data_IF_424942977912
#
_entry.id   IF_424942977912
#
_cell.length_a   1.000
_cell.length_b   1.000
_cell.length_c   1.000
_cell.angle_alpha   90.00
_cell.angle_beta   90.00
_cell.angle_gamma   90.00
#
_symmetry.space_group_name_H-M   'P 1'
#
loop_
_entity.id
_entity.type
_entity.pdbx_description
1 polymer ?
#
# COMPACT_ATOMS: atom_id res chain seq x y z
N UNK A 1 -12.28 -33.89 -16.17
CA UNK A 1 -12.76 -32.63 -15.71
C UNK A 1 -12.55 -31.16 -16.02
N UNK A 2 -13.22 -30.34 -16.46
CA UNK A 2 -13.32 -29.28 -16.56
C UNK A 2 -13.60 -28.32 -15.22
N UNK A 3 -12.80 -27.47 -14.57
CA UNK A 3 -13.60 -26.67 -13.79
C UNK A 3 -13.46 -25.65 -14.56
N UNK A 4 -14.60 -24.56 -13.81
CA UNK A 4 -14.05 -22.99 -14.68
C UNK A 4 -14.79 -22.14 -13.34
N UNK A 5 -13.84 -21.04 -12.71
CA UNK A 5 -14.43 -20.15 -11.44
C UNK A 5 -14.77 -18.60 -11.79
N UNK A 6 -15.16 -18.27 -11.68
CA UNK A 6 -15.35 -16.39 -11.82
C UNK A 6 -15.91 -15.86 -10.91
N UNK A 7 -14.78 -14.83 -10.62
CA UNK A 7 -14.58 -13.77 -9.77
C UNK A 7 -15.31 -12.27 -10.60
N UNK A 8 -16.36 -11.54 -10.21
CA UNK A 8 -16.76 -10.42 -10.42
C UNK A 8 -16.40 -9.36 -9.58
N UNK A 9 -16.48 -7.67 -9.70
CA UNK A 9 -16.65 -7.33 -8.87
C UNK A 9 -15.59 -6.78 -8.59
N UNK A 10 -14.05 -7.47 -8.60
CA UNK A 10 -13.11 -6.80 -8.40
C UNK A 10 -12.72 -5.55 -8.53
N UNK A 11 -12.68 -4.62 -7.36
CA UNK A 11 -11.79 -3.49 -7.71
C UNK A 11 -10.36 -3.00 -8.34
N UNK A 12 -10.39 -2.54 -9.20
CA UNK A 12 -8.88 -2.18 -9.60
C UNK A 12 -7.91 -2.02 -9.28
N UNK A 13 -8.68 -0.57 -8.32
CA UNK A 13 -7.53 0.18 -7.85
C UNK A 13 -6.79 1.31 -8.47
N UNK A 14 -5.74 1.77 -8.11
CA UNK A 14 -4.56 2.90 -8.84
C UNK A 14 -3.48 2.01 -8.29
N UNK A 15 -2.80 2.58 -9.46
CA UNK A 15 -1.24 1.94 -9.17
C UNK A 15 -1.03 2.73 -7.60
N UNK A 16 0.35 2.11 -6.75
CA UNK A 16 0.62 2.59 -5.80
C UNK A 16 1.34 3.67 -5.84
N UNK A 17 1.38 4.36 -4.35
CA UNK A 17 1.96 5.68 -4.37
C UNK A 17 3.66 5.06 -4.04
N UNK A 18 4.65 5.67 -4.09
CA UNK A 18 5.86 4.90 -3.93
C UNK A 18 6.72 5.81 -3.64
N UNK A 19 7.94 5.68 -2.41
CA UNK A 19 8.91 6.41 -2.02
C UNK A 19 10.32 5.70 -2.08
N UNK A 20 11.02 6.56 -2.75
CA UNK A 20 12.19 6.03 -3.48
C UNK A 20 13.42 6.86 -2.48
N UNK A 21 13.85 6.57 -1.15
CA UNK A 21 14.72 7.10 0.03
C UNK A 21 16.11 6.60 -0.64
N UNK A 22 16.46 5.90 -1.35
CA UNK A 22 17.98 5.93 -1.84
C UNK A 22 18.74 6.64 -2.25
N UNK A 23 18.45 7.68 -2.55
CA UNK A 23 19.64 8.83 -3.16
C UNK A 23 19.77 9.60 -1.46
N UNK A 24 21.58 8.93 -1.19
CA UNK A 24 21.77 9.57 0.17
C UNK A 24 22.03 11.11 0.41
N UNK A 25 21.78 11.77 -0.90
CA UNK A 25 22.30 13.19 -1.28
C UNK A 25 21.55 14.14 -0.97
N UNK A 26 20.17 13.72 -1.47
CA UNK A 26 18.42 13.86 -1.38
C UNK A 26 18.08 13.77 0.81
N UNK A 27 18.55 12.69 0.89
CA UNK A 27 17.97 12.21 2.38
C UNK A 27 19.18 12.00 2.57
N UNK A 28 19.44 12.90 3.38
CA UNK A 28 21.37 13.45 4.13
C UNK A 28 20.89 12.92 5.40
N UNK A 29 19.74 13.28 6.30
CA UNK A 29 19.29 13.91 7.49
C UNK A 29 18.80 12.49 7.82
N UNK A 30 18.97 12.45 9.15
CA UNK A 30 18.10 10.90 9.84
C UNK A 30 16.75 11.51 9.82
N UNK A 31 16.02 12.77 9.63
CA UNK A 31 14.15 12.87 9.89
C UNK A 31 14.38 13.13 8.58
N UNK A 32 13.87 12.76 7.73
CA UNK A 32 13.17 13.12 6.51
C UNK A 32 11.74 12.92 5.80
N UNK A 33 11.08 13.72 4.75
CA UNK A 33 9.98 13.74 4.41
C UNK A 33 9.27 12.56 2.97
N UNK A 34 8.81 12.10 3.21
CA UNK A 34 8.62 10.82 1.99
C UNK A 34 8.49 11.71 0.58
N UNK A 35 7.90 12.31 0.38
CA UNK A 35 8.09 13.17 -1.17
C UNK A 35 8.79 14.21 -0.23
N UNK A 36 9.71 14.91 -1.40
CA UNK A 36 10.54 15.87 -1.59
C UNK A 36 10.02 16.82 -2.18
N UNK A 37 9.05 16.94 -2.71
CA UNK A 37 8.62 17.88 -3.89
C UNK A 37 6.79 18.13 -3.02
N UNK A 38 6.49 18.30 -1.77
CA UNK A 38 5.51 18.89 -0.90
C UNK A 38 4.51 18.10 -0.27
N UNK A 39 2.96 18.20 -0.08
CA UNK A 39 2.24 17.74 0.26
C UNK A 39 1.68 16.86 -0.53
N UNK A 40 0.87 15.38 -0.19
CA UNK A 40 0.66 14.56 -0.97
C UNK A 40 -0.73 14.98 -1.17
N UNK A 41 -1.86 14.84 -1.97
CA UNK A 41 -3.74 15.12 -2.15
C UNK A 41 -3.87 13.76 -2.64
N UNK A 42 -5.17 13.80 -2.74
CA UNK A 42 -6.26 12.81 -3.19
C UNK A 42 -5.61 12.37 -4.61
N UNK A 43 -5.50 11.14 -5.48
CA UNK A 43 -5.38 10.64 -6.84
C UNK A 43 -7.01 10.26 -6.96
N UNK A 44 -7.31 10.15 -6.32
CA UNK A 44 -8.61 9.59 -6.79
C UNK A 44 -9.42 10.47 -8.58
N UNK A 45 -9.16 11.62 -9.04
CA UNK A 45 -9.01 12.06 -10.71
C UNK A 45 -7.36 12.03 -11.13
N UNK A 46 -6.52 11.82 -10.43
CA UNK A 46 -5.49 11.72 -10.91
C UNK A 46 -4.76 10.69 -12.02
N UNK A 47 -4.59 10.66 -12.83
CA UNK A 47 -4.20 9.92 -13.72
C UNK A 47 -2.98 8.81 -13.25
N UNK A 48 -2.62 7.52 -13.05
CA UNK A 48 -1.57 6.93 -12.40
C UNK A 48 -0.38 7.18 -12.75
N UNK A 49 0.63 7.55 -12.03
CA UNK A 49 2.22 7.47 -12.16
C UNK A 49 2.51 6.37 -12.87
N UNK A 50 3.95 6.37 -12.87
CA UNK A 50 4.41 5.58 -13.57
C UNK A 50 4.84 4.41 -12.81
N UNK A 51 5.27 2.97 -13.31
CA UNK A 51 4.98 1.90 -13.00
C UNK A 51 5.57 1.46 -11.11
N UNK A 52 4.72 0.82 -10.44
CA UNK A 52 5.03 0.36 -9.32
C UNK A 52 5.98 -0.12 -9.06
N UNK A 53 5.78 -1.45 -7.60
CA UNK A 53 6.29 -2.41 -7.48
C UNK A 53 4.99 -3.56 -7.34
N UNK A 54 4.11 -3.23 -7.75
CA UNK A 54 2.80 -3.95 -7.88
C UNK A 54 2.45 -4.32 -5.99
N UNK A 55 3.24 -3.09 -5.28
CA UNK A 55 2.84 -3.54 -3.41
C UNK A 55 3.91 -3.86 -2.68
N UNK A 56 5.38 -4.09 -3.73
CA UNK A 56 6.31 -4.78 -3.41
C UNK A 56 7.39 -3.52 -2.70
N UNK A 57 8.88 -3.60 -2.34
CA UNK A 57 9.83 -3.21 -1.36
C UNK A 57 10.76 -3.11 -1.99
N UNK A 58 12.00 -2.53 -2.61
CA UNK A 58 13.58 -2.62 -2.62
C UNK A 58 14.23 -2.34 -1.65
N UNK A 59 14.83 -2.94 -0.93
CA UNK A 59 15.96 -2.60 0.09
C UNK A 59 17.08 -1.79 -0.95
N UNK A 60 17.87 -0.72 -0.12
CA UNK A 60 19.42 -0.27 -0.63
C UNK A 60 20.51 -1.86 -0.56
N UNK A 61 20.99 -1.34 -1.14
CA UNK A 61 22.58 -3.06 -1.10
C UNK A 61 22.78 -2.68 0.57
N UNK A 62 23.06 -3.82 1.05
CA UNK A 62 23.37 -3.95 2.45
C UNK A 62 24.85 -4.02 2.91
N UNK A 63 25.24 -3.28 1.55
CA UNK A 63 26.97 -3.32 1.73
C UNK A 63 27.43 -1.43 1.70
N UNK A 64 26.01 -0.63 1.28
CA UNK A 64 26.05 0.41 1.19
C UNK A 64 26.14 1.27 2.58
N UNK A 65 27.15 1.64 3.16
CA UNK A 65 26.79 2.57 4.55
C UNK A 65 25.96 3.42 5.06
N UNK A 66 25.59 3.55 3.96
CA UNK A 66 24.11 4.70 3.79
C UNK A 66 22.93 3.70 3.65
N UNK A 67 22.64 2.71 3.88
CA UNK A 67 21.67 1.55 3.92
C UNK A 67 21.48 1.41 5.11
N UNK A 68 21.50 2.81 6.08
CA UNK A 68 20.58 2.82 7.81
C UNK A 68 19.10 3.15 7.47
N UNK A 69 18.62 3.18 8.66
CA UNK A 69 17.17 3.38 8.88
C UNK A 69 16.87 4.87 9.05
N UNK A 70 16.11 5.73 8.60
CA UNK A 70 15.61 6.63 8.50
C UNK A 70 13.75 6.99 9.18
N UNK A 71 13.98 8.24 9.73
CA UNK A 71 12.60 8.53 10.38
C UNK A 71 11.95 9.18 9.22
N UNK A 72 10.80 8.94 8.40
CA UNK A 72 9.85 9.50 7.21
C UNK A 72 8.94 9.90 7.29
N UNK A 73 8.47 10.98 7.42
CA UNK A 73 7.49 11.33 7.80
C UNK A 73 6.85 11.59 6.13
N UNK A 74 5.21 10.97 6.11
CA UNK A 74 4.75 11.09 5.09
C UNK A 74 3.39 11.99 5.67
N UNK A 75 2.82 12.16 4.08
CA UNK A 75 2.01 13.79 4.28
C UNK A 75 0.73 13.61 3.57
N UNK A 76 -0.44 13.94 3.71
CA UNK A 76 -1.36 14.03 3.05
C UNK A 76 -2.43 14.97 3.46
N UNK A 77 -2.89 15.67 2.40
CA UNK A 77 -3.85 16.41 2.70
C UNK A 77 -5.32 16.18 2.07
N UNK A 78 -5.84 15.30 2.62
CA UNK A 78 -7.58 14.74 2.20
C UNK A 78 -8.29 15.72 1.90
N UNK A 79 -9.07 15.53 0.52
CA UNK A 79 -10.14 16.55 0.52
C UNK A 79 -11.13 16.55 1.79
N UNK A 80 -11.80 17.85 1.59
CA UNK A 80 -12.58 18.65 2.86
C UNK A 80 -14.16 17.19 2.68
N UNK A 81 -14.39 16.92 2.02
CA UNK A 81 -15.22 15.45 1.84
C UNK A 81 -14.64 14.40 2.23
N UNK A 82 -13.56 13.79 2.47
CA UNK A 82 -13.23 12.67 3.41
C UNK A 82 -13.18 12.44 4.47
N UNK A 83 -14.54 11.51 4.73
CA UNK A 83 -14.47 11.69 6.60
C UNK A 83 -14.00 10.29 7.34
N UNK A 84 -13.67 10.64 8.17
CA UNK A 84 -12.91 9.25 9.03
C UNK A 84 -11.57 9.42 9.48
N UNK A 85 -10.64 8.67 9.59
CA UNK A 85 -9.64 8.86 10.30
C UNK A 85 -8.63 8.11 9.23
N UNK A 86 -7.55 8.78 8.75
CA UNK A 86 -6.55 7.92 7.45
C UNK A 86 -5.58 7.89 8.31
N UNK A 87 -5.13 6.17 7.67
CA UNK A 87 -4.12 5.19 7.92
C UNK A 87 -2.96 5.14 6.56
N UNK A 88 -2.00 4.87 7.17
CA UNK A 88 -0.48 4.57 6.06
C UNK A 88 -0.53 3.16 5.87
N UNK A 89 -0.56 2.91 4.48
CA UNK A 89 -0.61 0.99 4.46
C UNK A 89 0.38 0.85 3.38
N UNK A 90 1.46 -0.24 3.43
CA UNK A 90 2.46 -0.07 2.44
C UNK A 90 2.90 -1.66 2.50
N UNK A 91 3.89 -1.67 2.21
CA UNK A 91 4.84 -2.93 1.66
C UNK A 91 5.99 -3.02 3.19
N UNK A 92 5.69 -2.03 3.91
CA UNK A 92 6.59 -2.14 5.26
C UNK A 92 6.01 -2.54 6.15
N UNK A 93 4.47 -2.73 6.31
CA UNK A 93 3.30 -2.87 7.40
C UNK A 93 2.88 -4.40 6.63
N UNK A 94 3.36 -4.85 5.61
CA UNK A 94 2.87 -6.16 5.00
C UNK A 94 1.58 -5.65 4.41
N UNK A 95 0.80 -4.34 4.18
CA UNK A 95 -0.70 -3.95 3.95
C UNK A 95 -1.44 -4.38 5.00
N UNK A 96 -1.02 -4.25 6.33
CA UNK A 96 -1.89 -4.25 7.25
C UNK A 96 -2.92 -2.97 7.43
N UNK A 97 -3.73 -3.11 7.61
CA UNK A 97 -4.76 -1.63 8.20
C UNK A 97 -4.43 -2.15 9.92
N UNK A 98 -3.79 -0.69 10.40
CA UNK A 98 -3.81 -0.95 11.69
C UNK A 98 -3.96 0.37 12.82
N UNK A 99 -3.85 0.76 13.60
CA UNK A 99 -3.95 1.65 14.48
C UNK A 99 -3.01 2.58 14.99
N UNK A 100 -1.56 1.23 14.90
CA UNK A 100 -0.11 2.04 14.84
C UNK A 100 0.25 3.03 13.38
N UNK A 101 -0.36 2.78 12.64
CA UNK A 101 -0.21 3.74 11.30
C UNK A 101 -1.24 4.43 11.02
N UNK A 102 -1.76 4.93 12.15
CA UNK A 102 -3.15 6.14 12.36
C UNK A 102 -2.19 7.21 12.09
N UNK A 103 -2.94 8.26 11.13
CA UNK A 103 -2.16 9.52 10.67
C UNK A 103 -2.74 10.80 11.74
N UNK A 104 -1.41 11.57 12.63
CA UNK A 104 -1.93 12.49 13.10
C UNK A 104 -2.64 13.83 12.08
N UNK A 105 -3.90 13.65 12.55
CA UNK A 105 -4.93 14.97 11.73
C UNK A 105 -4.26 16.39 12.78
N UNK A 106 -3.83 17.36 12.06
CA UNK A 106 -3.38 18.65 12.19
C UNK A 106 -3.56 19.63 11.25
N UNK A 107 -5.19 20.47 11.47
CA UNK A 107 -5.84 21.45 10.77
C UNK A 107 -6.05 20.58 9.40
N UNK A 108 -5.79 20.96 8.50
CA UNK A 108 -5.94 19.99 6.82
C UNK A 108 -4.92 18.94 6.52
N UNK A 109 -4.03 18.50 7.16
CA UNK A 109 -2.66 17.84 7.39
C UNK A 109 -2.90 16.59 7.76
N UNK A 110 -2.68 16.07 7.33
CA UNK A 110 -2.45 14.08 8.08
C UNK A 110 -1.33 14.06 7.91
N UNK A 111 -0.57 13.49 9.19
CA UNK A 111 1.47 13.16 9.04
C UNK A 111 1.04 11.94 9.83
N UNK A 112 2.15 10.86 9.66
CA UNK A 112 2.57 10.16 10.47
C UNK A 112 4.77 9.93 10.09
N UNK A 113 4.95 10.11 10.99
CA UNK A 113 6.66 9.33 10.52
C UNK A 113 6.94 8.05 11.38
N UNK A 114 7.71 7.37 10.27
CA UNK A 114 7.45 5.79 10.67
C UNK A 114 9.16 5.36 10.08
N UNK A 115 9.84 4.35 11.17
CA UNK A 115 11.14 4.54 10.94
C UNK A 115 11.28 3.36 9.32
N UNK A 116 11.95 4.03 8.21
CA UNK A 116 12.09 2.64 7.80
C UNK A 116 13.70 2.04 7.21
N UNK A 117 13.82 1.31 6.70
CA UNK A 117 15.29 1.25 5.93
C UNK A 117 15.42 1.52 4.93
N UNK A 118 16.77 2.22 3.85
CA UNK A 118 17.00 2.70 3.26
C UNK A 118 16.41 2.32 1.94
N UNK A 119 15.28 2.37 0.78
CA UNK A 119 14.99 1.57 -0.07
C UNK A 119 14.03 2.21 -0.76
N UNK A 120 13.45 0.92 -1.41
CA UNK A 120 11.81 1.64 -2.21
C UNK A 120 10.71 0.98 -2.09
N UNK A 121 9.34 1.53 -1.21
CA UNK A 121 8.77 1.13 -0.88
C UNK A 121 7.26 1.69 -1.38
N UNK A 122 6.32 0.70 -2.05
CA UNK A 122 4.93 0.95 -2.26
C UNK A 122 4.25 1.10 -1.10
N UNK A 123 3.05 2.00 -1.06
CA UNK A 123 1.78 2.58 -0.21
C UNK A 123 1.33 3.60 -0.51
N UNK A 124 0.11 3.08 -0.26
CA UNK A 124 -1.17 4.05 0.06
C UNK A 124 -2.00 4.68 1.48
N UNK A 125 -2.52 5.70 1.46
CA UNK A 125 -3.58 6.01 1.90
C UNK A 125 -4.82 5.12 2.15
N UNK A 126 -5.23 5.12 3.30
CA UNK A 126 -6.74 4.30 3.70
C UNK A 126 -7.50 5.23 4.70
N UNK A 127 -8.89 5.71 4.21
CA UNK A 127 -9.69 5.96 4.90
C UNK A 127 -10.88 4.96 5.40
N UNK A 128 -10.99 5.03 7.01
CA UNK A 128 -11.42 4.44 7.93
C UNK A 128 -12.48 4.89 9.15
N UNK A 129 -13.74 4.66 9.53
CA UNK A 129 -13.86 4.92 10.97
C UNK A 129 -13.45 4.11 11.75
N UNK A 130 -13.23 4.91 13.23
CA UNK A 130 -12.81 3.67 14.35
C UNK A 130 -14.00 3.66 15.09
N UNK A 131 -14.38 2.82 15.89
CA UNK A 131 -15.56 2.70 16.53
C UNK A 131 -15.43 1.85 17.42
N UNK A 132 -15.46 2.06 18.70
CA UNK A 132 -14.75 1.35 19.70
C UNK A 132 -13.52 0.69 19.91
N UNK A 133 -12.57 1.30 19.08
CA UNK A 133 -11.22 0.85 19.13
C UNK A 133 -10.93 0.17 18.00
N UNK A 134 -12.25 -0.37 17.19
CA UNK A 134 -11.91 -1.28 15.79
C UNK A 134 -12.21 -0.18 14.58
N UNK A 135 -10.99 -0.59 13.57
CA UNK A 135 -11.42 -0.19 12.28
C UNK A 135 -12.23 -0.72 11.71
N UNK A 136 -13.14 -0.05 10.85
CA UNK A 136 -14.75 -0.21 10.47
C UNK A 136 -14.87 1.00 8.92
N UNK A 137 -15.43 0.21 8.17
CA UNK A 137 -15.64 0.70 7.20
C UNK A 137 -14.85 1.21 6.30
N UNK A 138 -13.46 0.46 5.68
CA UNK A 138 -12.20 0.78 5.32
C UNK A 138 -12.31 1.27 3.74
N UNK A 139 -12.00 2.27 3.23
CA UNK A 139 -12.18 2.45 2.12
C UNK A 139 -11.01 3.33 1.23
N UNK A 140 -10.49 1.89 0.62
CA UNK A 140 -8.97 1.70 -0.14
C UNK A 140 -8.80 3.17 -1.20
N UNK A 141 -9.94 3.59 -1.70
CA UNK A 141 -10.34 3.94 -3.04
C UNK A 141 -10.07 5.14 -3.07
N UNK A 142 -11.29 5.96 -1.41
CA UNK A 142 -11.54 7.46 -2.01
C UNK A 142 -10.18 8.47 -1.76
N UNK A 143 -9.12 7.52 -1.31
CA UNK A 143 -7.84 8.42 -1.65
C UNK A 143 -6.84 8.48 -3.43
N UNK A 144 -6.79 6.97 -3.27
CA UNK A 144 -6.10 6.65 -4.16
C UNK A 144 -6.78 6.47 -5.86
N UNK A 145 -8.32 6.03 -5.68
CA UNK A 145 -8.68 6.46 -6.91
C UNK A 145 -8.78 4.85 -7.31
N UNK A 146 -10.08 4.59 -8.09
CA UNK A 146 -10.19 3.00 -9.03
C UNK A 146 -10.12 3.34 -10.12
N UNK A 147 -9.07 2.64 -11.09
CA UNK A 147 -8.84 2.61 -12.56
C UNK A 147 -8.93 1.26 -13.40
N UNK A 148 -8.96 1.65 -14.39
CA UNK A 148 -8.91 0.34 -15.67
C UNK A 148 -7.85 0.30 -16.20
N UNK A 149 -7.40 1.48 -16.47
CA UNK A 149 -6.29 2.38 -17.73
C UNK A 149 -4.87 1.21 -17.55
N UNK A 150 -4.71 0.63 -16.21
CA UNK A 150 -3.31 -0.15 -15.71
C UNK A 150 -3.27 -1.21 -15.91
N UNK A 151 -2.28 -2.17 -16.29
CA UNK A 151 -2.06 -3.39 -16.02
C UNK A 151 -2.03 -4.13 -14.89
N UNK A 152 -3.66 -4.53 -14.43
CA UNK A 152 -3.59 -5.44 -13.17
C UNK A 152 -2.89 -7.17 -13.44
N UNK A 153 -2.37 -7.07 -12.23
CA UNK A 153 -2.05 -8.80 -11.62
C UNK A 153 -2.28 -9.28 -10.88
N UNK A 154 -3.10 -10.86 -11.26
CA UNK A 154 -4.16 -11.60 -10.29
C UNK A 154 -3.27 -12.39 -10.00
N UNK A 155 -2.72 -12.81 -8.77
CA UNK A 155 -2.69 -14.75 -8.62
C UNK A 155 -3.58 -15.56 -7.86
N UNK A 156 -3.70 -16.20 -8.89
CA UNK A 156 -4.78 -16.75 -8.40
C UNK A 156 -4.10 -18.25 -7.91
N UNK A 157 -4.90 -19.21 -6.27
CA UNK A 157 -4.33 -20.11 -5.66
C UNK A 157 -5.81 -21.13 -6.23
N UNK A 158 -5.46 -22.31 -5.95
CA UNK A 158 -6.77 -23.31 -6.03
C UNK A 158 -6.57 -24.04 -4.84
N UNK A 159 -7.40 -24.51 -3.80
CA UNK A 159 -7.15 -25.36 -2.41
C UNK A 159 -8.16 -26.28 -3.03
N UNK A 160 -7.46 -27.30 -2.20
CA UNK A 160 -8.17 -29.09 -1.91
C UNK A 160 -8.19 -29.23 -0.48
N UNK A 161 -9.41 -29.19 0.32
CA UNK A 161 -9.27 -29.99 1.42
C UNK A 161 -9.30 -31.30 1.21
N UNK A 162 -7.94 -31.48 1.50
CA UNK A 162 -7.92 -33.12 1.86
C UNK A 162 -8.20 -33.66 2.99
N UNK A 163 -8.96 -34.66 3.12
CA UNK A 163 -9.60 -35.22 4.40
C UNK A 163 -8.65 -36.41 5.01
N UNK A 164 -7.72 -36.52 3.84
CA UNK A 164 -6.52 -37.59 4.61
C UNK A 164 -5.40 -36.87 5.71
N UNK A 165 -4.81 -38.46 6.54
CA UNK A 165 -4.44 -37.60 7.61
C UNK A 165 -4.99 -36.59 8.59
N UNK A 166 -6.46 -36.32 8.66
CA UNK A 166 -7.35 -35.72 9.65
C UNK A 166 -7.05 -34.26 9.24
N UNK A 167 -7.21 -34.17 8.27
CA UNK A 167 -7.44 -32.84 7.66
C UNK A 167 -6.69 -31.56 6.79
N UNK A 168 -6.49 -31.03 5.71
CA UNK A 168 -5.36 -30.37 5.48
C UNK A 168 -5.66 -29.64 3.93
N UNK A 169 -5.32 -28.64 3.93
CA UNK A 169 -5.34 -27.60 2.88
C UNK A 169 -4.15 -28.00 1.97
N UNK A 170 -4.13 -28.60 0.53
CA UNK A 170 -3.45 -28.43 -0.20
C UNK A 170 -3.30 -27.02 -1.53
N UNK A 171 -2.66 -26.79 -2.13
CA UNK A 171 -2.35 -25.97 -2.99
C UNK A 171 -2.36 -26.88 -4.49
N UNK A 172 -3.55 -26.71 -4.99
CA UNK A 172 -3.49 -27.80 -5.85
C UNK A 172 -3.51 -27.46 -7.45
N UNK A 173 -3.59 -25.93 -7.71
CA UNK A 173 -3.62 -24.86 -8.55
C UNK A 173 -3.06 -23.61 -8.24
N UNK A 174 -1.77 -22.98 -9.58
CA UNK A 174 -1.54 -21.42 -9.17
C UNK A 174 -1.59 -21.25 -10.89
N UNK A 175 -2.06 -20.10 -10.84
CA UNK A 175 -2.11 -19.16 -12.16
C UNK A 175 -2.48 -17.64 -12.14
N UNK A 176 -1.12 -16.99 -12.34
CA UNK A 176 -1.03 -15.91 -12.43
C UNK A 176 -2.03 -15.05 -13.61
N UNK A 177 -3.02 -13.72 -13.73
CA UNK A 177 -3.77 -13.80 -15.00
C UNK A 177 -2.77 -12.23 -14.96
N UNK A 178 -3.22 -11.75 -16.01
CA UNK A 178 -2.90 -10.45 -16.33
C UNK A 178 -3.93 -9.21 -17.19
N UNK A 179 -4.69 -8.67 -15.86
CA UNK A 179 -5.22 -7.84 -17.52
C UNK A 179 -4.73 -6.75 -18.00
N UNK A 180 -5.10 -6.48 -19.07
CA UNK A 180 -4.72 -5.45 -19.91
C UNK A 180 -5.69 -4.69 -20.46
#
# INVERSE_FOLDING_TARGET
RKFTFIARDIQAGNEFRQVDIRNHNLFSAKDVKAQVDGLEFSRFFIPPAAKDLNGGMLFADFKDTYSTYLNVTFSIRPPDDVYGEIFLVGAFNNWKLSPDYKMKKVARKNSITIPLKRGIYDYQYVAADVINGDIVNDDWLVLEGNTWVNKKEFDVFLYYSDPDLGGYERIIGYKRITMR
#
